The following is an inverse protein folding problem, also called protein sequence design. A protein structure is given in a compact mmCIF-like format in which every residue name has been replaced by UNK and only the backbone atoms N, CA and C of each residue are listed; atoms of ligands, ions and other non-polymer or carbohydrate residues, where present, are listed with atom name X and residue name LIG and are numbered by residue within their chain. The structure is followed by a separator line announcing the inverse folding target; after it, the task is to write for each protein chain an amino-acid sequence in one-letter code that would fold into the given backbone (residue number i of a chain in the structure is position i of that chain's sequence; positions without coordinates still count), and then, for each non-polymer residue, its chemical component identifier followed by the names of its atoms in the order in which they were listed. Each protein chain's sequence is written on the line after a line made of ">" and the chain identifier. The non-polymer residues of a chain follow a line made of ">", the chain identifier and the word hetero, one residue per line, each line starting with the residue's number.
data_IF_292919856848
#
_entry.id   IF_292919856848
#
_cell.length_a   1.000
_cell.length_b   1.000
_cell.length_c   1.000
_cell.angle_alpha   90.00
_cell.angle_beta   90.00
_cell.angle_gamma   90.00
#
_symmetry.space_group_name_H-M   'P 1'
#
loop_
_entity.id
_entity.type
_entity.pdbx_description
1 polymer ?
#
# COMPACT_ATOMS: atom_id res chain seq x y z
N UNK A 1 -27.03 -37.99 -31.00
CA UNK A 1 -26.30 -39.03 -29.85
C UNK A 1 -24.67 -38.62 -30.37
N UNK A 2 -24.18 -38.75 -29.10
CA UNK A 2 -22.60 -38.65 -29.23
C UNK A 2 -21.55 -37.56 -29.52
N UNK A 3 -21.64 -36.46 -28.59
CA UNK A 3 -20.56 -36.32 -27.35
C UNK A 3 -18.88 -36.98 -27.92
N UNK A 4 -18.29 -35.57 -28.23
CA UNK A 4 -16.77 -35.85 -28.05
C UNK A 4 -16.14 -34.56 -27.46
N UNK A 5 -16.58 -33.96 -26.36
CA UNK A 5 -15.94 -33.15 -25.57
C UNK A 5 -14.58 -33.45 -24.69
N UNK A 6 -13.73 -33.39 -25.57
CA UNK A 6 -11.93 -33.49 -25.05
C UNK A 6 -11.48 -33.01 -24.05
N UNK A 7 -12.30 -34.10 -22.80
CA UNK A 7 -11.08 -33.87 -21.66
C UNK A 7 -10.21 -33.37 -21.14
N UNK A 8 -9.58 -32.47 -21.06
CA UNK A 8 -8.41 -31.93 -20.98
C UNK A 8 -8.10 -32.66 -19.42
N UNK A 9 -7.47 -33.76 -19.47
CA UNK A 9 -7.40 -34.43 -18.06
C UNK A 9 -5.92 -33.41 -17.26
N UNK A 10 -6.46 -33.16 -16.47
CA UNK A 10 -5.49 -32.09 -15.55
C UNK A 10 -4.97 -33.28 -14.56
N UNK A 11 -4.84 -33.97 -14.31
CA UNK A 11 -4.22 -35.24 -14.50
C UNK A 11 -2.65 -35.68 -14.21
N UNK A 12 -1.82 -34.64 -14.37
CA UNK A 12 -0.41 -34.35 -14.47
C UNK A 12 0.47 -33.22 -14.15
N UNK A 13 1.32 -34.55 -13.25
CA UNK A 13 2.34 -33.14 -12.60
C UNK A 13 2.11 -32.10 -11.48
N UNK A 14 1.92 -32.45 -10.11
CA UNK A 14 2.01 -31.64 -9.32
C UNK A 14 3.32 -30.65 -9.36
N UNK A 15 3.02 -29.54 -10.59
CA UNK A 15 3.56 -28.21 -10.61
C UNK A 15 3.66 -27.89 -9.36
N UNK A 16 4.20 -28.05 -8.40
CA UNK A 16 3.99 -27.20 -6.94
C UNK A 16 4.79 -25.68 -7.48
N UNK A 17 3.71 -24.97 -7.23
CA UNK A 17 4.42 -23.13 -7.81
C UNK A 17 5.64 -23.12 -7.32
N UNK A 18 6.86 -22.13 -7.14
CA UNK A 18 8.15 -22.71 -6.68
C UNK A 18 7.47 -21.65 -5.59
N UNK A 19 8.64 -22.55 -4.37
CA UNK A 19 8.21 -21.59 -3.06
C UNK A 19 8.59 -19.88 -3.11
N UNK A 20 9.07 -19.63 -3.87
CA UNK A 20 9.17 -17.92 -4.05
C UNK A 20 7.58 -17.30 -3.77
N UNK A 21 6.70 -18.11 -4.47
CA UNK A 21 5.20 -17.54 -4.84
C UNK A 21 3.87 -17.56 -3.52
N UNK A 22 4.40 -18.59 -2.68
CA UNK A 22 3.67 -18.43 -1.13
C UNK A 22 3.81 -17.29 -0.61
N UNK A 23 3.05 -16.57 -0.33
CA UNK A 23 2.47 -15.28 0.40
C UNK A 23 4.06 -14.91 1.13
N UNK A 24 4.38 -13.75 -0.23
CA UNK A 24 6.00 -13.03 0.23
C UNK A 24 5.13 -12.02 1.75
N UNK A 25 5.80 -12.35 2.77
CA UNK A 25 5.68 -11.37 3.70
C UNK A 25 5.49 -9.66 3.54
N UNK A 26 4.20 -9.42 3.83
CA UNK A 26 3.84 -7.92 3.98
C UNK A 26 2.75 -7.25 3.22
N UNK A 27 1.88 -8.30 2.69
CA UNK A 27 0.15 -8.33 2.12
C UNK A 27 -0.27 -8.75 3.04
N UNK A 28 -1.45 -7.87 3.14
CA UNK A 28 -2.79 -7.97 4.07
C UNK A 28 -3.67 -8.56 3.12
N UNK A 29 -4.02 -9.83 3.81
CA UNK A 29 -5.15 -11.04 3.22
C UNK A 29 -5.98 -9.95 3.42
N UNK A 30 -7.34 -10.24 1.95
CA UNK A 30 -8.59 -9.41 2.06
C UNK A 30 -9.42 -10.37 2.77
N UNK A 31 -10.80 -9.81 3.14
CA UNK A 31 -11.84 -10.32 3.41
C UNK A 31 -12.49 -10.78 1.86
N UNK A 32 -13.11 -11.38 1.99
CA UNK A 32 -13.78 -12.10 0.60
C UNK A 32 -15.40 -12.33 0.92
N UNK A 33 -16.35 -11.49 0.18
CA UNK A 33 -17.33 -12.24 -0.07
C UNK A 33 -17.80 -12.85 -1.17
N UNK A 34 -18.64 -14.09 -1.44
CA UNK A 34 -18.65 -15.07 -2.53
C UNK A 34 -20.26 -14.84 -2.80
N UNK A 35 -20.66 -14.56 -4.08
CA UNK A 35 -21.80 -14.88 -4.84
C UNK A 35 -21.69 -15.75 -5.52
N UNK A 36 -21.93 -16.83 -5.53
CA UNK A 36 -21.82 -18.15 -6.35
C UNK A 36 -22.43 -19.34 -6.01
N UNK A 37 -22.70 -20.57 -7.15
CA UNK A 37 -23.38 -21.69 -6.75
C UNK A 37 -22.61 -22.67 -5.92
N UNK A 38 -23.17 -23.17 -5.09
CA UNK A 38 -22.39 -24.56 -4.09
C UNK A 38 -21.16 -25.13 -5.26
N UNK A 39 -21.44 -25.48 -6.60
CA UNK A 39 -20.29 -26.53 -7.21
C UNK A 39 -19.43 -25.54 -7.35
N UNK A 40 -19.12 -24.32 -7.44
CA UNK A 40 -18.33 -23.32 -7.58
C UNK A 40 -17.34 -23.46 -6.32
N UNK A 41 -17.66 -23.97 -5.13
CA UNK A 41 -17.46 -23.03 -3.77
C UNK A 41 -15.75 -23.76 -3.44
N UNK A 42 -15.67 -25.17 -4.44
CA UNK A 42 -14.60 -25.49 -3.62
C UNK A 42 -13.31 -25.08 -4.45
N UNK A 43 -14.10 -24.90 -6.42
CA UNK A 43 -13.19 -24.24 -7.03
C UNK A 43 -12.68 -22.88 -6.67
N UNK A 44 -13.33 -21.63 -6.22
CA UNK A 44 -13.08 -20.32 -5.52
C UNK A 44 -12.12 -20.07 -4.42
N UNK A 45 -12.12 -21.28 -3.49
CA UNK A 45 -11.33 -21.01 -2.34
C UNK A 45 -10.21 -21.41 -2.74
N UNK A 46 -10.00 -22.54 -3.56
CA UNK A 46 -8.45 -22.77 -3.98
C UNK A 46 -7.81 -21.59 -4.70
N UNK A 47 -8.70 -21.09 -5.71
CA UNK A 47 -7.99 -19.94 -6.27
C UNK A 47 -7.82 -18.60 -5.31
N UNK A 48 -8.77 -18.24 -3.96
CA UNK A 48 -8.59 -17.36 -3.49
C UNK A 48 -7.50 -17.29 -2.21
N UNK A 49 -7.39 -18.88 -1.96
CA UNK A 49 -6.34 -19.45 -0.41
C UNK A 49 -5.31 -18.53 -0.29
N UNK A 50 -4.41 -18.19 -1.14
CA UNK A 50 -3.37 -17.23 -1.07
C UNK A 50 -3.38 -15.87 -0.64
N UNK A 51 -4.63 -15.38 -0.86
CA UNK A 51 -4.87 -13.87 -0.89
C UNK A 51 -5.90 -13.27 -0.33
N UNK A 52 -6.45 -14.53 0.37
CA UNK A 52 -7.62 -13.87 1.69
C UNK A 52 -7.66 -14.54 2.93
N UNK A 53 -8.25 -14.02 4.08
CA UNK A 53 -7.66 -13.99 5.66
C UNK A 53 -9.17 -15.18 5.78
N UNK A 54 -10.21 -15.04 4.85
CA UNK A 54 -11.63 -15.62 5.18
C UNK A 54 -12.68 -15.31 3.91
N UNK A 55 -13.57 -16.38 3.74
CA UNK A 55 -13.99 -16.09 2.66
C UNK A 55 -15.74 -16.51 3.03
N UNK A 56 -16.37 -15.35 3.03
CA UNK A 56 -17.87 -15.28 3.64
C UNK A 56 -18.76 -16.01 2.08
N UNK A 57 -19.50 -17.15 2.15
CA UNK A 57 -20.57 -17.59 0.82
C UNK A 57 -22.02 -16.70 1.03
N UNK A 58 -22.14 -15.67 0.40
CA UNK A 58 -23.91 -15.27 0.87
C UNK A 58 -24.58 -15.84 -0.25
N UNK A 59 -26.05 -15.32 -0.37
CA UNK A 59 -27.01 -16.08 -1.01
C UNK A 59 -27.40 -14.90 -2.15
N UNK A 60 -27.71 -13.92 -2.05
CA UNK A 60 -28.15 -12.69 -2.65
C UNK A 60 -26.94 -11.48 -2.74
N UNK A 61 -27.53 -11.11 -4.10
CA UNK A 61 -26.62 -9.54 -4.52
C UNK A 61 -26.66 -8.60 -3.25
N UNK A 62 -27.97 -8.50 -2.58
CA UNK A 62 -27.97 -7.58 -1.20
C UNK A 62 -26.89 -7.92 -0.07
N UNK A 63 -27.16 -9.35 -0.03
CA UNK A 63 -26.02 -10.14 1.04
C UNK A 63 -24.87 -9.55 0.41
N UNK A 64 -24.46 -9.63 -0.48
CA UNK A 64 -23.22 -9.26 -1.00
C UNK A 64 -22.54 -7.91 -1.15
N UNK A 65 -23.78 -7.02 -1.43
CA UNK A 65 -23.84 -5.46 -1.06
C UNK A 65 -23.41 -4.96 0.12
N UNK A 66 -24.31 -5.80 0.82
CA UNK A 66 -24.13 -5.25 2.67
C UNK A 66 -22.97 -5.75 3.37
N UNK A 67 -22.00 -6.83 2.43
CA UNK A 67 -20.79 -7.39 2.98
C UNK A 67 -19.50 -6.42 3.35
N UNK A 68 -19.31 -6.55 4.81
CA UNK A 68 -17.87 -5.97 4.82
C UNK A 68 -16.77 -6.61 4.66
N UNK A 69 -16.30 -6.82 2.99
CA UNK A 69 -15.09 -7.51 2.20
C UNK A 69 -14.28 -6.47 1.33
N UNK A 70 -13.07 -6.69 1.22
CA UNK A 70 -12.01 -6.11 0.44
C UNK A 70 -12.36 -6.96 -0.67
N UNK A 71 -12.79 -7.58 -1.38
CA UNK A 71 -12.90 -8.55 -2.18
C UNK A 71 -14.20 -9.05 -2.10
N UNK A 72 -15.21 -8.72 -3.58
CA UNK A 72 -16.35 -8.91 -4.00
C UNK A 72 -16.16 -9.90 -5.16
N UNK A 73 -16.51 -11.59 -5.43
CA UNK A 73 -16.29 -12.30 -6.10
C UNK A 73 -18.27 -12.90 -6.62
N UNK A 74 -18.40 -13.25 -7.39
CA UNK A 74 -19.74 -13.61 -8.15
C UNK A 74 -19.39 -14.02 -9.34
N UNK A 75 -20.56 -15.17 -9.94
CA UNK A 75 -20.32 -15.55 -11.18
C UNK A 75 -21.43 -14.89 -11.95
N UNK A 76 -21.39 -14.89 -13.29
CA UNK A 76 -22.50 -14.39 -14.57
C UNK A 76 -23.36 -14.79 -14.15
N UNK A 77 -24.02 -16.14 -14.01
CA UNK A 77 -25.45 -16.48 -13.24
C UNK A 77 -25.61 -15.80 -12.60
N UNK A 78 -25.06 -15.70 -10.92
CA UNK A 78 -25.46 -14.69 -10.21
C UNK A 78 -25.70 -13.45 -10.32
N UNK A 79 -25.10 -13.28 -10.89
CA UNK A 79 -25.06 -11.29 -11.57
C UNK A 79 -26.91 -11.31 -12.25
N UNK A 80 -26.64 -12.37 -13.31
CA UNK A 80 -27.65 -11.83 -14.62
C UNK A 80 -29.25 -12.81 -13.20
N UNK A 81 -29.21 -13.14 -12.73
CA UNK A 81 -30.52 -13.82 -12.01
C UNK A 81 -30.86 -12.44 -11.17
N UNK A 82 -29.82 -11.63 -10.78
CA UNK A 82 -30.57 -10.55 -10.06
C UNK A 82 -31.39 -9.50 -10.38
N UNK A 83 -31.93 -8.91 -9.33
CA UNK A 83 -33.16 -7.98 -9.87
C UNK A 83 -32.55 -6.82 -10.44
N UNK A 84 -33.26 -6.42 -11.99
CA UNK A 84 -33.08 -5.21 -12.65
C UNK A 84 -32.20 -3.67 -11.69
N UNK A 85 -33.18 -4.04 -10.38
CA UNK A 85 -32.43 -2.48 -9.91
C UNK A 85 -31.13 -2.40 -9.62
N UNK A 86 -30.73 -3.57 -8.80
CA UNK A 86 -29.25 -4.19 -8.16
C UNK A 86 -28.65 -4.32 -9.37
N UNK A 87 -28.83 -4.72 -10.34
CA UNK A 87 -27.86 -4.80 -11.31
C UNK A 87 -27.40 -3.66 -12.06
N UNK A 88 -28.40 -2.93 -11.80
CA UNK A 88 -27.80 -1.26 -12.29
C UNK A 88 -27.18 -0.52 -11.33
N UNK A 89 -27.16 -1.08 -10.23
CA UNK A 89 -27.19 0.27 -9.34
C UNK A 89 -25.51 -0.64 -8.34
N UNK A 90 -25.27 -1.84 -8.93
CA UNK A 90 -24.47 -2.63 -8.85
C UNK A 90 -23.12 -2.19 -9.59
N UNK A 91 -23.82 -1.81 -11.04
CA UNK A 91 -22.90 -1.14 -12.10
C UNK A 91 -22.78 0.27 -12.30
N UNK A 92 -23.48 1.25 -11.42
CA UNK A 92 -23.62 2.38 -11.08
C UNK A 92 -22.97 3.24 -9.82
N UNK A 93 -23.17 2.60 -8.94
CA UNK A 93 -23.09 3.15 -7.31
C UNK A 93 -21.63 2.98 -6.87
N UNK A 94 -20.68 2.68 -7.59
CA UNK A 94 -19.58 2.05 -6.66
C UNK A 94 -17.92 2.32 -6.76
N UNK A 95 -18.10 3.82 -7.75
CA UNK A 95 -16.80 4.22 -7.51
C UNK A 95 -16.52 5.77 -7.22
N UNK A 96 -17.25 6.28 -6.07
CA UNK A 96 -16.97 6.98 -5.16
C UNK A 96 -16.04 6.79 -4.06
N UNK A 97 -14.81 7.10 -4.18
CA UNK A 97 -13.85 6.16 -2.96
C UNK A 97 -13.99 4.81 -3.26
N UNK A 98 -11.91 4.06 -2.62
CA UNK A 98 -11.47 3.16 -3.25
C UNK A 98 -12.38 2.04 -2.58
N UNK A 99 -13.52 1.52 -3.26
CA UNK A 99 -14.32 0.29 -2.69
C UNK A 99 -14.03 -1.34 -3.13
N UNK A 100 -14.33 -2.46 -2.65
CA UNK A 100 -13.97 -3.54 -3.01
C UNK A 100 -13.26 -3.88 -4.31
N UNK A 101 -12.44 -5.06 -4.03
CA UNK A 101 -12.13 -5.58 -5.66
C UNK A 101 -13.13 -6.29 -6.11
N UNK A 102 -13.66 -6.17 -7.60
CA UNK A 102 -14.91 -6.84 -8.09
C UNK A 102 -14.32 -7.99 -9.02
N UNK A 103 -14.90 -9.17 -9.28
CA UNK A 103 -14.11 -10.49 -9.97
C UNK A 103 -15.54 -10.79 -10.38
N UNK A 104 -15.79 -11.06 -11.42
CA UNK A 104 -16.96 -11.76 -12.18
C UNK A 104 -16.08 -12.83 -12.54
N UNK A 105 -16.85 -13.99 -12.34
CA UNK A 105 -16.45 -15.33 -12.99
C UNK A 105 -17.20 -16.15 -13.95
N UNK A 106 -16.79 -16.85 -14.73
CA UNK A 106 -17.70 -17.82 -16.11
C UNK A 106 -19.08 -16.76 -16.70
N UNK A 107 -18.35 -15.73 -16.92
CA UNK A 107 -18.61 -14.48 -18.13
C UNK A 107 -18.48 -15.08 -19.28
N UNK A 108 -19.40 -15.20 -20.00
CA UNK A 108 -19.59 -15.09 -21.88
C UNK A 108 -18.52 -13.87 -22.29
N UNK A 109 -17.75 -14.28 -23.88
CA UNK A 109 -17.21 -13.71 -24.29
C UNK A 109 -17.80 -11.90 -24.08
N UNK A 110 -18.97 -11.81 -24.54
CA UNK A 110 -20.00 -10.67 -24.69
C UNK A 110 -20.13 -9.89 -23.38
N UNK A 111 -20.40 -10.40 -22.00
CA UNK A 111 -20.66 -9.77 -21.05
C UNK A 111 -19.82 -9.69 -20.46
N UNK A 112 -18.29 -10.37 -20.96
CA UNK A 112 -16.83 -9.77 -20.24
C UNK A 112 -16.40 -8.43 -20.48
N UNK A 113 -16.80 -8.38 -21.61
CA UNK A 113 -16.50 -6.55 -22.20
C UNK A 113 -17.38 -5.92 -21.18
N UNK A 114 -18.60 -5.91 -21.24
CA UNK A 114 -19.76 -5.29 -20.49
C UNK A 114 -19.19 -5.33 -19.26
N UNK A 115 -18.97 -6.14 -18.32
CA UNK A 115 -17.96 -5.89 -16.99
C UNK A 115 -16.85 -4.98 -16.73
N UNK A 116 -15.95 -5.16 -17.71
CA UNK A 116 -15.09 -4.74 -17.75
C UNK A 116 -15.15 -2.84 -17.70
N UNK A 117 -16.17 -2.64 -19.07
CA UNK A 117 -16.48 -1.17 -18.94
C UNK A 117 -17.13 -0.80 -18.05
N UNK A 118 -17.87 -1.55 -17.32
CA UNK A 118 -18.76 -1.05 -16.02
C UNK A 118 -17.70 -0.96 -14.66
N UNK A 119 -16.49 -1.29 -14.42
CA UNK A 119 -15.69 -1.23 -13.71
C UNK A 119 -15.25 -2.17 -13.00
N UNK A 120 -15.82 -3.59 -13.73
CA UNK A 120 -15.31 -4.83 -12.36
C UNK A 120 -13.60 -4.62 -12.87
N UNK A 121 -12.79 -5.13 -12.18
CA UNK A 121 -11.75 -5.34 -11.80
C UNK A 121 -10.87 -6.25 -12.52
N UNK A 122 -11.67 -7.78 -12.80
CA UNK A 122 -11.69 -8.86 -13.43
C UNK A 122 -12.73 -9.69 -13.82
N UNK A 123 -12.77 -9.52 -15.09
CA UNK A 123 -13.79 -10.54 -15.75
C UNK A 123 -13.23 -11.19 -16.50
N UNK A 124 -13.68 -13.00 -15.66
CA UNK A 124 -13.08 -14.01 -17.00
C UNK A 124 -14.07 -14.75 -16.78
N UNK A 125 -13.49 -15.55 -18.15
CA UNK A 125 -14.58 -16.70 -18.64
C UNK A 125 -14.76 -17.93 -17.99
N UNK A 126 -15.79 -18.82 -18.73
CA UNK A 126 -16.17 -20.34 -18.24
C UNK A 126 -14.98 -21.10 -18.47
N UNK A 127 -14.12 -21.75 -17.96
CA UNK A 127 -12.62 -22.27 -17.67
C UNK A 127 -11.72 -21.97 -17.25
N UNK A 128 -11.37 -20.52 -17.25
CA UNK A 128 -10.09 -20.22 -16.35
C UNK A 128 -9.81 -21.25 -15.36
N UNK A 129 -8.42 -21.37 -15.34
CA UNK A 129 -7.77 -22.41 -14.06
C UNK A 129 -7.95 -21.69 -13.04
N UNK A 130 -7.94 -22.23 -12.12
CA UNK A 130 -7.97 -21.80 -10.44
C UNK A 130 -6.54 -20.79 -10.70
N UNK A 131 -5.62 -21.72 -10.78
CA UNK A 131 -4.12 -21.33 -10.55
C UNK A 131 -4.13 -19.48 -11.47
N UNK A 132 -4.89 -19.53 -12.42
CA UNK A 132 -4.38 -18.18 -13.58
C UNK A 132 -5.47 -17.15 -12.95
N UNK A 133 -6.54 -17.62 -12.08
CA UNK A 133 -7.43 -16.57 -11.63
C UNK A 133 -6.80 -16.09 -10.64
N UNK A 134 -5.89 -17.13 -9.38
CA UNK A 134 -5.13 -16.64 -8.56
C UNK A 134 -3.95 -15.88 -9.07
N UNK A 135 -3.27 -15.80 -9.65
CA UNK A 135 -1.92 -14.85 -10.52
C UNK A 135 -2.51 -13.66 -10.89
N UNK A 136 -3.93 -13.93 -11.51
CA UNK A 136 -4.99 -12.26 -12.07
C UNK A 136 -5.20 -11.39 -10.51
N UNK A 137 -5.49 -12.27 -9.57
CA UNK A 137 -5.47 -11.64 -8.26
C UNK A 137 -4.33 -10.95 -7.67
N UNK A 138 -3.74 -11.59 -7.74
CA UNK A 138 -2.18 -11.58 -7.19
C UNK A 138 -1.57 -9.90 -8.11
N UNK A 139 -1.92 -9.87 -9.25
CA UNK A 139 -1.42 -8.65 -10.03
C UNK A 139 -1.87 -7.40 -9.59
N UNK A 140 -3.13 -7.87 -9.32
CA UNK A 140 -4.74 -6.70 -9.03
C UNK A 140 -4.44 -6.45 -7.63
N UNK A 141 -4.41 -7.23 -6.59
CA UNK A 141 -4.10 -6.75 -4.88
C UNK A 141 -2.68 -6.20 -4.97
N UNK A 142 -1.65 -6.94 -5.48
CA UNK A 142 -0.30 -5.58 -5.84
C UNK A 142 -0.78 -4.35 -6.22
N UNK A 143 -1.28 -4.05 -7.13
CA UNK A 143 -1.46 -2.71 -7.72
C UNK A 143 -2.54 -2.11 -6.89
N UNK A 144 -3.36 -3.00 -6.44
CA UNK A 144 -4.58 -2.10 -5.65
C UNK A 144 -3.88 -1.50 -4.13
N UNK A 145 -3.23 -2.15 -3.73
CA UNK A 145 -2.35 -1.88 -2.47
C UNK A 145 -1.61 -1.17 -2.52
N UNK A 146 -0.52 -1.31 -4.14
CA UNK A 146 0.17 -0.44 -4.41
C UNK A 146 -0.28 1.43 -4.13
N UNK A 147 -1.33 1.31 -4.71
CA UNK A 147 -1.87 3.09 -4.86
C UNK A 147 -2.74 3.41 -3.68
N UNK A 148 -3.33 2.41 -2.66
CA UNK A 148 -3.26 2.80 -1.75
C UNK A 148 -1.60 3.30 -0.49
N UNK A 149 -1.26 2.66 -0.60
CA UNK A 149 0.47 3.00 0.37
C UNK A 149 0.46 4.69 -0.08
N UNK A 150 0.26 4.87 -1.20
CA UNK A 150 0.29 6.26 -1.57
C UNK A 150 -0.07 7.86 -1.52
N UNK A 151 1.00 8.33 -0.65
CA UNK A 151 0.44 9.53 0.33
C UNK A 151 -0.50 9.86 -0.76
N UNK A 152 -2.13 11.12 -0.85
CA UNK A 152 -2.80 11.33 -1.43
C UNK A 152 -1.99 12.59 -1.79
N UNK A 153 -1.13 13.01 -0.67
CA UNK A 153 -1.21 14.45 -1.26
C UNK A 153 0.39 14.92 -1.67
N UNK A 154 1.33 13.78 -1.39
CA UNK A 154 2.56 13.69 -1.95
C UNK A 154 2.65 12.95 -3.48
N UNK A 155 2.31 11.80 -3.34
CA UNK A 155 2.35 10.71 -4.57
C UNK A 155 3.50 10.00 -3.96
N UNK A 156 4.07 10.25 -2.90
CA UNK A 156 5.66 9.40 -2.22
C UNK A 156 5.04 8.02 -1.96
N UNK A 157 5.76 7.06 -2.27
CA UNK A 157 5.12 5.63 -1.30
C UNK A 157 4.95 5.63 -0.02
N UNK A 158 4.51 4.71 0.95
CA UNK A 158 4.51 4.76 2.26
C UNK A 158 4.99 3.62 2.47
N UNK A 159 4.43 3.16 4.03
CA UNK A 159 5.17 2.23 5.31
C UNK A 159 5.64 1.36 4.44
N UNK A 160 4.55 0.43 3.80
CA UNK A 160 4.42 -1.06 2.82
C UNK A 160 5.77 -0.71 1.99
N UNK A 161 5.67 -0.37 0.85
CA UNK A 161 6.79 -0.04 0.14
C UNK A 161 8.08 0.34 0.79
N UNK A 162 8.01 0.95 1.68
CA UNK A 162 9.66 1.09 2.76
C UNK A 162 10.01 0.14 2.98
N UNK A 163 9.21 -0.59 3.57
CA UNK A 163 9.64 -2.01 4.19
C UNK A 163 9.58 -2.65 3.52
N UNK A 164 9.27 -3.22 2.28
CA UNK A 164 9.46 -3.78 1.11
C UNK A 164 11.08 -3.68 0.49
N UNK A 165 11.21 -2.30 0.22
CA UNK A 165 12.27 -1.63 -0.59
C UNK A 165 13.70 -1.94 0.44
N UNK A 166 13.39 -2.18 2.05
CA UNK A 166 14.42 -2.25 2.84
C UNK A 166 14.70 -3.77 2.64
N UNK A 167 13.83 -4.29 2.90
CA UNK A 167 13.64 -6.11 3.16
C UNK A 167 14.47 -6.89 1.56
N UNK A 168 14.41 -6.27 0.23
CA UNK A 168 14.83 -6.66 -0.66
C UNK A 168 16.44 -6.22 -0.71
N UNK A 169 16.28 -5.17 0.10
CA UNK A 169 17.92 -4.82 0.25
C UNK A 169 18.37 -5.22 1.32
N UNK A 170 18.37 -5.59 2.00
CA UNK A 170 19.00 -6.74 3.40
C UNK A 170 19.04 -8.31 2.51
N UNK A 171 17.99 -8.12 1.44
CA UNK A 171 17.83 -10.19 1.61
C UNK A 171 19.33 -10.26 0.65
N UNK A 172 19.53 -8.96 -0.49
CA UNK A 172 20.50 -8.83 -1.52
C UNK A 172 21.89 -8.60 -0.43
N UNK A 173 22.17 -9.02 0.98
CA UNK A 173 23.58 -8.69 1.59
C UNK A 173 23.99 -6.96 1.70
N UNK A 174 22.88 -6.15 1.22
CA UNK A 174 23.51 -4.75 1.37
C UNK A 174 23.16 -4.20 2.82
N UNK A 175 23.95 -3.32 3.28
CA UNK A 175 23.96 -2.29 4.67
C UNK A 175 23.13 -1.46 4.18
N UNK A 176 22.23 -0.49 4.47
CA UNK A 176 20.87 0.76 4.08
C UNK A 176 21.47 1.45 5.13
N UNK A 177 21.28 3.00 4.57
CA UNK A 177 21.53 3.83 5.47
C UNK A 177 19.76 4.14 5.75
N UNK A 178 19.13 4.62 6.73
CA UNK A 178 18.14 4.93 6.73
C UNK A 178 18.21 6.95 7.41
N UNK A 179 17.46 7.37 6.80
CA UNK A 179 17.15 8.87 7.34
C UNK A 179 15.58 9.47 7.37
N UNK A 180 15.11 9.63 8.75
CA UNK A 180 13.98 10.00 9.39
C UNK A 180 14.01 11.42 9.59
N UNK A 181 12.73 12.02 8.82
CA UNK A 181 12.34 13.19 9.14
C UNK A 181 10.93 13.58 9.20
N UNK A 182 10.57 14.59 10.43
CA UNK A 182 9.62 15.09 10.69
C UNK A 182 9.58 16.59 10.94
N UNK A 183 8.16 16.88 11.14
CA UNK A 183 8.20 18.25 11.30
C UNK A 183 8.23 18.63 12.88
N UNK A 184 8.59 19.51 13.43
CA UNK A 184 8.40 19.89 15.18
C UNK A 184 7.26 20.43 14.93
N UNK A 185 6.49 20.13 16.09
CA UNK A 185 5.13 20.70 16.59
C UNK A 185 4.00 20.58 15.67
N UNK A 186 4.02 20.43 14.50
CA UNK A 186 3.60 19.98 13.20
C UNK A 186 1.67 20.15 13.98
N UNK A 187 1.31 19.25 14.88
CA UNK A 187 -0.11 19.82 15.30
C UNK A 187 -0.52 21.23 15.35
N UNK A 188 0.03 21.48 16.42
CA UNK A 188 0.40 23.07 16.84
C UNK A 188 0.19 23.62 15.74
N UNK A 189 1.16 23.84 14.34
CA UNK A 189 0.90 24.65 13.42
C UNK A 189 -0.30 24.50 12.84
N UNK A 190 -0.58 23.23 12.42
CA UNK A 190 -1.77 23.09 11.70
C UNK A 190 -3.04 24.15 12.78
N UNK A 191 -3.17 23.62 14.19
CA UNK A 191 -3.98 24.26 14.96
C UNK A 191 -3.93 25.60 14.72
N UNK A 192 -2.91 26.50 14.30
CA UNK A 192 -2.57 27.66 14.28
C UNK A 192 -2.82 28.43 13.18
N UNK A 193 -2.50 27.86 11.94
CA UNK A 193 -2.15 28.28 10.50
C UNK A 193 -3.52 27.63 9.59
N UNK A 194 -3.92 26.50 10.34
CA UNK A 194 -4.91 25.85 9.67
C UNK A 194 -4.32 24.50 8.82
N UNK A 195 -5.13 23.41 8.92
CA UNK A 195 -4.66 22.01 7.89
C UNK A 195 -4.31 22.09 6.74
N UNK A 196 -4.70 23.32 5.96
CA UNK A 196 -4.48 23.82 4.20
C UNK A 196 -2.62 24.32 4.36
N UNK A 197 -2.20 24.78 5.63
CA UNK A 197 -1.19 25.22 5.55
C UNK A 197 -0.27 24.32 5.83
N UNK A 198 -0.98 23.39 6.69
CA UNK A 198 0.09 22.10 7.18
C UNK A 198 0.71 21.18 5.89
N UNK A 199 -0.55 21.09 5.41
CA UNK A 199 -0.14 20.14 3.98
C UNK A 199 0.44 21.03 3.48
N UNK A 200 0.45 22.29 2.91
CA UNK A 200 1.60 23.22 2.33
C UNK A 200 3.02 22.96 2.99
N UNK A 201 3.41 22.76 3.84
CA UNK A 201 4.59 22.12 4.87
C UNK A 201 4.74 20.63 4.50
N UNK A 202 3.68 19.78 4.53
CA UNK A 202 3.83 18.63 3.94
C UNK A 202 4.92 18.47 2.65
N UNK A 203 4.29 19.24 1.72
CA UNK A 203 4.75 19.38 0.37
C UNK A 203 5.75 19.59 0.18
N UNK A 204 6.19 20.92 0.84
CA UNK A 204 7.65 21.69 1.18
C UNK A 204 8.53 20.75 1.91
N UNK A 205 8.50 19.93 2.75
CA UNK A 205 9.60 19.16 3.14
C UNK A 205 9.67 18.15 2.35
N UNK A 206 8.44 17.21 1.59
CA UNK A 206 8.71 16.17 0.79
C UNK A 206 9.54 16.63 -0.82
N UNK A 207 9.22 17.35 -0.96
CA UNK A 207 10.07 18.38 -2.46
C UNK A 207 11.90 18.44 -1.76
N UNK A 208 11.75 18.83 -0.73
CA UNK A 208 13.04 19.13 -0.45
C UNK A 208 13.62 17.83 -0.16
N UNK A 209 12.71 16.91 0.30
CA UNK A 209 13.67 14.90 0.44
C UNK A 209 13.99 14.78 -0.39
N UNK A 210 13.08 14.90 -1.57
CA UNK A 210 13.15 14.45 -3.02
C UNK A 210 14.71 14.63 -3.93
N UNK A 211 14.64 16.18 -3.46
CA UNK A 211 15.61 16.84 -4.07
C UNK A 211 17.17 16.13 -3.39
N UNK A 212 17.08 16.15 -2.41
CA UNK A 212 18.16 15.51 -1.70
C UNK A 212 18.72 14.13 -1.99
N UNK A 213 17.57 13.55 -1.36
CA UNK A 213 17.16 11.73 -2.13
C UNK A 213 17.64 11.82 -3.46
N UNK A 214 17.25 12.48 -4.36
CA UNK A 214 17.49 12.10 -5.84
C UNK A 214 18.97 12.04 -5.61
N UNK A 215 19.60 13.02 -5.43
CA UNK A 215 20.99 13.84 -5.88
C UNK A 215 21.63 12.45 -5.06
N UNK A 216 21.57 11.61 -4.46
CA UNK A 216 22.20 10.61 -3.61
C UNK A 216 21.47 9.30 -4.18
N UNK A 217 20.76 8.91 -5.08
CA UNK A 217 20.05 7.99 -5.52
C UNK A 217 19.25 7.02 -4.17
N UNK A 218 18.72 7.80 -3.45
CA UNK A 218 17.64 7.44 -2.26
C UNK A 218 16.48 7.05 -2.82
N UNK A 219 15.64 6.51 -2.01
CA UNK A 219 14.47 6.03 -1.73
C UNK A 219 13.85 6.55 -1.39
N UNK A 220 13.00 7.58 -0.95
CA UNK A 220 12.53 8.16 -0.24
C UNK A 220 10.35 8.01 -0.07
N UNK A 221 9.99 7.71 0.90
CA UNK A 221 9.06 7.04 1.34
C UNK A 221 8.48 8.50 2.26
N UNK A 222 6.94 8.30 2.57
CA UNK A 222 6.01 8.77 3.51
C UNK A 222 5.10 7.99 4.26
N UNK A 223 5.91 8.15 5.28
CA UNK A 223 5.01 6.89 6.42
C UNK A 223 4.02 7.49 6.59
N UNK A 224 3.72 8.86 7.16
CA UNK A 224 1.71 9.25 7.59
C UNK A 224 2.12 10.54 8.22
N UNK A 225 0.94 11.02 8.18
CA UNK A 225 1.72 12.74 8.59
C UNK A 225 2.68 13.30 8.17
N UNK A 226 3.33 14.06 9.05
CA UNK A 226 4.65 14.54 8.71
C UNK A 226 5.97 13.72 8.99
N UNK A 227 5.53 12.25 9.01
CA UNK A 227 6.68 11.54 8.73
C UNK A 227 7.02 10.99 7.79
N UNK A 228 8.75 11.22 7.30
CA UNK A 228 9.33 10.47 6.24
C UNK A 228 10.45 10.13 6.55
N UNK A 229 11.17 9.07 5.87
CA UNK A 229 11.90 8.48 5.61
C UNK A 229 12.43 8.24 4.21
N UNK A 230 13.79 8.25 4.12
CA UNK A 230 14.79 7.77 3.01
C UNK A 230 15.60 6.38 3.53
N UNK A 231 15.66 5.84 2.46
CA UNK A 231 16.60 4.86 2.42
C UNK A 231 18.04 5.08 1.24
N UNK A 232 19.18 4.92 1.79
CA UNK A 232 20.41 5.50 0.90
C UNK A 232 21.35 4.50 1.08
N UNK A 233 22.45 4.90 0.49
CA UNK A 233 23.98 4.20 1.03
C UNK A 233 24.38 4.42 2.73
N UNK A 234 24.87 3.51 3.61
CA UNK A 234 24.92 3.59 4.49
C UNK A 234 25.84 5.22 4.81
N UNK A 235 26.65 5.10 3.81
CA UNK A 235 27.64 6.61 3.97
C UNK A 235 27.34 7.70 3.73
N UNK A 236 26.41 8.23 3.17
CA UNK A 236 25.45 8.82 2.33
C UNK A 236 24.33 9.52 3.52
N UNK A 237 23.96 8.59 4.58
CA UNK A 237 22.84 8.59 5.68
C UNK A 237 23.07 10.37 6.75
N UNK A 238 24.14 10.10 6.92
CA UNK A 238 24.29 11.50 8.02
C UNK A 238 24.47 12.94 6.93
N UNK A 239 25.19 12.63 5.84
CA UNK A 239 25.31 14.08 4.68
C UNK A 239 23.94 13.94 4.52
N UNK A 240 23.10 13.12 4.36
CA UNK A 240 21.70 13.06 3.72
C UNK A 240 20.77 14.31 4.95
N UNK A 241 20.53 13.48 5.94
CA UNK A 241 20.65 14.28 6.94
C UNK A 241 20.79 15.84 7.22
N UNK A 242 21.87 15.75 7.49
CA UNK A 242 22.68 17.62 7.48
C UNK A 242 21.82 18.44 6.16
N UNK A 243 22.24 18.08 4.83
CA UNK A 243 21.85 18.54 3.83
C UNK A 243 19.89 18.60 3.60
N UNK A 244 19.13 18.28 4.23
CA UNK A 244 17.63 18.15 4.50
C UNK A 244 17.52 19.05 5.36
N UNK A 245 17.78 19.59 6.58
CA UNK A 245 17.91 20.55 7.59
C UNK A 245 18.01 21.33 7.10
N UNK A 246 19.13 21.70 6.25
CA UNK A 246 19.78 22.96 5.80
C UNK A 246 18.89 23.44 4.39
N UNK A 247 18.49 22.44 3.86
CA UNK A 247 17.63 22.94 2.59
C UNK A 247 16.03 23.32 3.06
N UNK A 248 15.70 22.64 3.98
CA UNK A 248 14.44 22.58 4.67
C UNK A 248 14.91 24.47 5.25
N UNK A 249 15.38 24.11 6.40
CA UNK A 249 15.45 25.77 6.74
C UNK A 249 15.43 27.00 5.82
N UNK A 250 16.28 26.94 4.38
CA UNK A 250 16.48 27.67 3.81
C UNK A 250 15.03 28.06 2.75
N UNK A 251 14.48 26.89 2.57
CA UNK A 251 13.84 27.10 1.37
C UNK A 251 12.00 27.36 2.56
N UNK A 252 11.86 27.52 4.14
CA UNK A 252 10.89 28.05 4.64
C UNK A 252 11.37 29.61 5.27
N UNK A 253 12.42 30.14 4.83
CA UNK A 253 12.93 31.23 4.80
C UNK A 253 12.59 32.04 3.54
N UNK A 254 12.94 31.23 2.52
CA UNK A 254 12.27 31.80 1.36
C UNK A 254 11.08 32.45 1.10
N UNK A 255 10.04 31.54 1.32
CA UNK A 255 8.97 31.39 1.76
C UNK A 255 8.30 32.71 2.70
N UNK A 256 9.16 33.06 3.64
CA UNK A 256 8.67 33.78 4.99
C UNK A 256 7.29 33.39 5.59
N UNK A 257 7.72 32.11 5.92
CA UNK A 257 6.94 31.50 7.08
C UNK A 257 6.63 30.96 8.38
N UNK A 258 5.86 32.37 9.08
CA UNK A 258 5.54 32.49 10.58
C UNK A 258 4.51 32.02 11.12
N UNK A 259 4.95 31.13 12.46
CA UNK A 259 6.08 30.74 13.23
C UNK A 259 6.91 29.93 11.86
N UNK A 260 8.58 30.01 11.86
CA UNK A 260 9.20 29.50 11.03
C UNK A 260 9.10 27.74 11.44
N UNK A 261 8.90 27.28 10.73
CA UNK A 261 9.10 25.54 10.83
C UNK A 261 10.23 25.38 11.24
N UNK A 262 10.13 24.04 11.94
CA UNK A 262 11.58 23.17 11.93
C UNK A 262 11.31 21.67 11.68
N UNK A 263 12.85 21.14 11.50
CA UNK A 263 12.17 19.51 11.04
C UNK A 263 13.68 19.03 11.75
N UNK A 264 13.12 17.92 12.32
CA UNK A 264 14.03 17.08 13.34
C UNK A 264 14.40 15.86 12.26
N UNK A 265 15.82 15.82 11.56
CA UNK A 265 16.43 15.02 10.94
C UNK A 265 17.20 13.93 11.99
N UNK A 266 17.04 12.19 11.83
CA UNK A 266 18.06 11.47 12.36
C UNK A 266 17.77 10.78 11.35
N UNK A 267 19.47 9.77 11.59
CA UNK A 267 19.90 8.74 10.73
C UNK A 267 20.03 7.82 11.43
N UNK A 268 20.32 6.65 11.15
CA UNK A 268 20.90 5.27 11.06
C UNK A 268 21.18 4.36 10.39
N UNK A 269 21.59 2.93 10.29
CA UNK A 269 22.48 2.27 9.30
C UNK A 269 21.34 1.06 10.02
N UNK A 270 21.40 -0.33 8.83
CA UNK A 270 20.55 -1.08 9.54
C UNK A 270 21.15 -2.38 8.26
N UNK A 271 22.07 -3.57 9.05
CA UNK A 271 22.63 -4.47 8.24
C UNK A 271 21.90 -5.80 7.64
N UNK A 272 21.89 -6.63 7.33
CA UNK A 272 21.52 -8.07 6.97
C UNK A 272 21.63 -8.86 8.47
N UNK A 273 22.56 -8.42 8.91
CA UNK A 273 22.74 -9.70 10.29
C UNK A 273 22.26 -8.85 11.31
N UNK A 274 22.13 -8.22 11.66
CA UNK A 274 21.05 -7.71 12.75
C UNK A 274 19.75 -8.78 12.89
N UNK A 275 19.69 -9.68 13.76
CA UNK A 275 18.70 -10.57 14.05
C UNK A 275 17.37 -9.69 14.35
N UNK A 276 16.68 -8.88 14.16
CA UNK A 276 15.72 -7.98 14.45
C UNK A 276 15.43 -7.25 14.00
N UNK A 277 14.95 -7.16 12.71
CA UNK A 277 13.94 -6.67 12.02
C UNK A 277 14.00 -4.79 11.25
N UNK A 278 12.94 -4.99 10.71
CA UNK A 278 13.30 -3.03 10.05
C UNK A 278 12.52 -2.70 11.10
N UNK A 279 11.56 -3.25 11.97
CA UNK A 279 10.93 -2.54 12.98
C UNK A 279 11.79 -2.00 14.32
N UNK A 280 12.72 -2.44 14.63
CA UNK A 280 14.29 -2.20 16.06
C UNK A 280 14.41 -1.17 15.10
N UNK A 281 15.02 -1.04 13.60
CA UNK A 281 15.50 0.20 13.16
C UNK A 281 14.44 1.88 13.55
N UNK A 282 13.13 1.34 13.40
CA UNK A 282 12.35 2.73 13.42
C UNK A 282 12.32 3.09 14.67
N UNK A 283 12.41 1.94 15.88
CA UNK A 283 12.40 2.22 17.12
C UNK A 283 13.35 2.85 17.59
N UNK A 284 14.67 2.55 17.38
CA UNK A 284 16.08 3.71 17.49
C UNK A 284 16.13 4.98 16.58
N UNK A 285 15.20 5.36 15.06
CA UNK A 285 15.02 6.37 14.65
C UNK A 285 13.95 7.41 15.76
N UNK A 286 12.87 6.68 15.98
CA UNK A 286 12.24 6.87 16.85
C UNK A 286 12.58 7.71 18.09
N UNK A 287 13.93 6.47 18.91
CA UNK A 287 14.27 7.24 20.46
C UNK A 287 15.42 8.34 19.82
N UNK A 288 16.03 8.54 18.78
CA UNK A 288 16.92 9.53 18.49
C UNK A 288 16.22 10.60 18.05
N UNK A 289 14.77 10.93 17.44
CA UNK A 289 14.21 11.99 17.01
C UNK A 289 13.46 12.83 18.68
N UNK A 290 13.21 11.97 19.68
CA UNK A 290 12.87 12.22 21.01
C UNK A 290 13.55 12.66 21.73
N UNK A 291 15.37 12.33 21.63
CA UNK A 291 16.10 12.68 22.34
C UNK A 291 16.69 14.35 21.39
N UNK A 292 16.95 14.37 20.16
CA UNK A 292 16.75 15.42 19.52
C UNK A 292 16.06 16.73 19.07
N UNK A 293 14.58 16.77 19.29
CA UNK A 293 13.63 17.22 19.68
C UNK A 293 14.23 17.84 21.45
N UNK A 294 13.91 17.02 22.56
CA UNK A 294 14.68 17.26 24.05
C UNK A 294 15.69 18.26 24.05
N UNK A 295 16.52 18.06 22.96
CA UNK A 295 18.12 18.78 23.70
C UNK A 295 17.51 20.23 22.59
N UNK A 296 16.86 20.56 21.60
CA UNK A 296 16.43 21.75 21.24
C UNK A 296 15.83 22.58 21.88
N UNK A 297 14.50 21.83 22.99
CA UNK A 297 13.53 22.62 23.67
C UNK A 297 15.03 23.01 24.90
N UNK A 298 15.46 22.21 25.64
CA UNK A 298 16.15 22.85 26.20
C UNK A 298 17.71 23.95 26.07
N UNK A 299 17.72 23.93 24.99
CA UNK A 299 19.23 24.75 23.96
C UNK A 299 17.99 25.67 24.00
N UNK A 300 16.83 25.54 24.03
CA UNK A 300 16.46 27.51 23.67
C UNK A 300 16.07 28.53 25.15
N UNK A 301 15.67 27.23 26.20
CA UNK A 301 15.29 27.64 27.88
C UNK A 301 16.70 28.49 28.11
N UNK A 302 17.91 27.89 27.63
CA UNK A 302 19.00 28.28 28.61
C UNK A 302 19.69 29.52 27.68
N UNK A 303 18.85 30.21 26.63
CA UNK A 303 19.15 31.67 25.83
C UNK A 303 17.93 32.28 26.62
N UNK A 304 17.17 32.19 27.55
CA UNK A 304 16.22 33.22 27.69
C UNK A 304 16.64 34.03 29.12
N UNK A 305 17.57 34.06 30.16
CA UNK A 305 17.83 33.91 30.99
C UNK A 305 19.78 34.62 30.60
N UNK A 306 19.68 35.92 30.39
CA UNK A 306 21.10 36.83 30.23
C UNK A 306 20.12 38.39 30.09
#
# INVERSE_FOLDING_TARGET
>A
MSTNAESGNCAGERTALPPEWEARPGYELLRAAVYAPPERHEWIERALSSHVSEIAFVRSLEELADADADLMLLTHEALAAGPEQLRLETTRGWREEPGPLWVIIDAPDRARVTYQVIGADIAADFGIAACELSARLHALIRRAQTERDRSPLTGLPGSIWLRRYIETKLSSGETVGLVSADIDDFKAHNDRCGSLAGDDLIVLLAKVLREEAGASGGFLAHVGGDDFCVVCSRRQAERLARAVEASFERAAADLALEPRPVVTVVSTSLSPNESDSVHRAFERLATLRQAERRGRDRGLDGRTTR
#
